data_IF_711748350527
#
_entry.id   IF_711748350527
#
_cell.length_a   1.000
_cell.length_b   1.000
_cell.length_c   1.000
_cell.angle_alpha   90.00
_cell.angle_beta   90.00
_cell.angle_gamma   90.00
#
_symmetry.space_group_name_H-M   'P 1'
#
loop_
_entity.id
_entity.type
_entity.pdbx_description
1 polymer ?
#
# COMPACT_ATOMS: atom_id res chain seq x y z
N UNK A 1 9.23 10.88 8.44
CA UNK A 1 9.80 9.94 7.01
C UNK A 1 8.56 9.81 5.97
N UNK A 2 9.20 9.99 4.70
CA UNK A 2 8.51 9.94 3.76
C UNK A 2 8.38 8.61 3.21
N UNK A 3 6.90 8.46 2.68
CA UNK A 3 6.81 6.96 1.96
C UNK A 3 8.20 7.07 0.72
N UNK A 4 8.65 5.86 0.29
CA UNK A 4 9.41 5.93 -1.10
C UNK A 4 8.81 4.45 -1.72
N UNK A 5 9.25 4.15 -3.02
CA UNK A 5 8.87 3.39 -3.81
C UNK A 5 9.71 1.84 -3.24
N UNK A 6 11.14 2.19 -2.78
CA UNK A 6 11.29 1.03 -2.14
C UNK A 6 10.95 0.43 -1.02
N UNK A 7 10.29 1.17 -0.28
CA UNK A 7 9.52 0.43 1.02
C UNK A 7 8.32 -0.39 0.36
N UNK A 8 7.34 0.53 -0.40
CA UNK A 8 6.38 0.01 -1.71
C UNK A 8 6.71 -1.36 -1.87
N UNK A 9 7.75 -1.29 -2.30
CA UNK A 9 8.79 -2.45 -3.58
C UNK A 9 8.50 -3.76 -1.94
N UNK A 10 9.31 -3.39 -0.86
CA UNK A 10 9.68 -4.32 0.26
C UNK A 10 8.20 -5.02 0.47
N UNK A 11 7.26 -3.73 0.92
CA UNK A 11 5.61 -4.63 1.22
C UNK A 11 5.21 -5.36 0.43
N UNK A 12 5.49 -5.02 -0.68
CA UNK A 12 5.09 -5.79 -2.44
C UNK A 12 5.77 -7.23 -2.21
N UNK A 13 6.62 -7.35 -1.78
CA UNK A 13 7.64 -8.57 -1.34
C UNK A 13 6.68 -9.38 -0.32
N UNK A 14 6.41 -8.72 1.00
CA UNK A 14 5.78 -9.44 1.73
C UNK A 14 4.38 -9.74 1.30
N UNK A 15 3.64 -9.12 0.50
CA UNK A 15 2.48 -9.68 0.18
C UNK A 15 2.20 -10.76 -0.93
N UNK A 16 3.82 -11.04 -1.70
CA UNK A 16 3.68 -12.18 -2.47
C UNK A 16 4.02 -13.32 -1.45
N UNK A 17 4.58 -12.87 -0.91
CA UNK A 17 5.13 -14.28 -0.27
C UNK A 17 4.04 -14.59 0.71
N UNK A 18 3.05 -13.86 0.58
CA UNK A 18 1.69 -14.30 1.86
C UNK A 18 0.89 -14.46 0.54
N UNK A 19 1.09 -14.76 -0.31
CA UNK A 19 -0.26 -15.32 -1.81
C UNK A 19 -1.11 -14.34 -2.02
N UNK A 20 -1.34 -12.66 -1.92
CA UNK A 20 -1.94 -12.17 -1.71
C UNK A 20 -2.26 -11.87 -3.29
N UNK A 21 -3.85 -11.83 -3.67
CA UNK A 21 -4.04 -11.15 -4.69
C UNK A 21 -3.96 -9.79 -5.32
N UNK A 22 -3.24 -8.94 -4.61
CA UNK A 22 -2.90 -7.62 -5.32
C UNK A 22 -2.13 -6.99 -4.51
N UNK A 23 -1.14 -6.28 -4.98
CA UNK A 23 -0.16 -5.48 -4.63
C UNK A 23 -0.53 -3.77 -4.51
N UNK A 24 0.58 -3.12 -4.64
CA UNK A 24 0.72 -1.59 -4.15
C UNK A 24 1.66 -0.81 -5.19
N UNK A 25 0.92 0.24 -6.04
CA UNK A 25 1.66 0.81 -7.33
C UNK A 25 2.09 2.33 -6.65
N UNK A 26 3.52 2.69 -6.31
CA UNK A 26 3.76 3.33 -5.86
C UNK A 26 3.86 4.82 -7.11
N UNK A 27 3.48 5.92 -6.53
CA UNK A 27 3.16 7.00 -7.19
C UNK A 27 3.48 8.40 -6.62
N UNK A 28 4.42 9.49 -7.00
CA UNK A 28 4.69 10.51 -6.54
C UNK A 28 4.35 11.55 -7.54
N UNK A 29 3.46 11.93 -7.50
CA UNK A 29 2.72 13.29 -8.92
C UNK A 29 2.63 14.87 -8.10
N UNK A 30 2.13 14.27 -7.14
CA UNK A 30 1.89 15.30 -6.07
C UNK A 30 2.36 15.34 -4.88
N UNK A 31 2.20 13.77 -4.25
CA UNK A 31 2.74 13.48 -2.56
C UNK A 31 2.76 11.77 -2.93
N UNK A 32 4.13 11.45 -2.45
CA UNK A 32 4.36 10.05 -2.13
C UNK A 32 2.85 9.34 -1.89
N UNK A 33 2.67 8.10 -2.60
CA UNK A 33 0.94 7.82 -2.49
C UNK A 33 1.71 6.03 -2.71
N UNK A 34 0.74 5.27 -2.21
CA UNK A 34 0.71 3.86 -3.03
C UNK A 34 -0.38 3.74 -2.78
N UNK A 35 -1.27 2.96 -4.40
CA UNK A 35 -2.86 2.67 -4.56
C UNK A 35 -2.66 0.96 -4.88
N UNK A 36 -3.62 0.53 -4.75
CA UNK A 36 -3.74 -0.92 -4.62
C UNK A 36 -3.96 -1.36 -6.02
N UNK A 37 -3.84 -2.45 -6.55
CA UNK A 37 -3.38 -3.02 -7.99
C UNK A 37 -4.50 -4.56 -7.39
N UNK A 38 -5.37 -4.45 -8.05
CA UNK A 38 -5.45 -6.45 -7.92
C UNK A 38 -5.45 -7.08 -9.42
N UNK A 39 -4.93 -8.38 -9.20
CA UNK A 39 -4.67 -9.34 -9.81
C UNK A 39 -5.90 -9.78 -10.41
N UNK A 40 -6.15 -9.61 -11.89
CA UNK A 40 -7.45 -10.42 -12.65
C UNK A 40 -7.28 -11.10 -13.37
N UNK A 41 -5.87 -11.97 -13.08
CA UNK A 41 -5.50 -13.41 -13.97
C UNK A 41 -4.50 -12.80 -15.00
N UNK A 42 -3.37 -13.99 -15.30
CA UNK A 42 -2.41 -13.60 -16.17
C UNK A 42 -1.41 -12.80 -16.10
N UNK A 43 -1.11 -12.24 -14.60
CA UNK A 43 -0.44 -10.76 -14.43
C UNK A 43 -1.27 -9.66 -14.87
N UNK A 44 -2.55 -9.45 -15.28
CA UNK A 44 -2.95 -8.40 -16.01
C UNK A 44 -3.93 -7.86 -14.57
N UNK A 45 -2.97 -6.44 -13.89
CA UNK A 45 -3.22 -5.62 -13.00
C UNK A 45 -3.72 -4.93 -13.09
N UNK A 46 -4.84 -4.23 -12.64
CA UNK A 46 -6.10 -3.27 -12.63
C UNK A 46 -6.25 -1.96 -10.93
N UNK A 47 -6.30 -1.16 -11.48
CA UNK A 47 -6.81 -0.54 -10.41
C UNK A 47 -7.79 -1.05 -9.92
N UNK A 48 -8.12 -0.76 -8.27
CA UNK A 48 -8.81 -0.94 -7.63
C UNK A 48 -9.36 0.36 -6.94
N UNK A 49 -10.37 0.63 -6.50
CA UNK A 49 -10.74 1.97 -5.75
C UNK A 49 -12.00 1.66 -4.84
N UNK A 50 -12.41 0.22 -4.69
CA UNK A 50 -13.39 0.33 -3.30
C UNK A 50 -12.39 -1.84 -3.06
N UNK A 51 -11.68 -1.75 -1.87
CA UNK A 51 -10.97 -3.24 -1.88
C UNK A 51 -11.36 -2.96 -0.21
N UNK A 52 -12.29 -3.77 0.53
CA UNK A 52 -12.94 -4.09 1.98
C UNK A 52 -11.81 -4.70 2.59
N UNK A 53 -10.31 -3.69 3.21
CA UNK A 53 -9.81 -4.48 4.01
C UNK A 53 -10.00 -4.96 5.24
N UNK A 54 -9.51 -5.67 6.00
CA UNK A 54 -10.47 -5.67 7.46
C UNK A 54 -9.28 -5.09 8.39
N UNK A 55 -9.72 -4.59 9.55
CA UNK A 55 -9.03 -3.52 10.42
C UNK A 55 -7.49 -4.58 10.83
N UNK A 56 -7.66 -5.88 11.00
CA UNK A 56 -6.81 -6.51 11.50
C UNK A 56 -5.44 -6.26 10.09
N UNK A 57 -6.31 -6.19 9.07
CA UNK A 57 -4.86 -6.18 7.63
C UNK A 57 -4.22 -4.57 7.98
N UNK A 58 -5.03 -3.99 8.27
CA UNK A 58 -4.55 -1.89 8.23
C UNK A 58 -3.88 -1.79 9.44
N UNK A 59 -3.65 -2.72 10.15
CA UNK A 59 -3.29 -2.75 12.02
C UNK A 59 -2.07 -3.34 10.95
N UNK A 60 -1.78 -4.65 10.95
CA UNK A 60 -0.40 -4.67 10.49
C UNK A 60 -0.23 -4.08 9.14
N UNK A 61 -0.86 -3.37 7.99
CA UNK A 61 0.22 -2.57 7.64
C UNK A 61 0.65 -1.57 7.95
N UNK A 62 -0.14 -0.50 9.13
CA UNK A 62 0.69 0.88 9.91
C UNK A 62 1.33 -0.24 10.46
N UNK A 63 1.43 -1.42 11.54
CA UNK A 63 2.90 -1.66 11.92
C UNK A 63 4.13 -2.07 10.67
N UNK A 64 3.74 -2.51 9.97
CA UNK A 64 4.90 -2.77 8.98
C UNK A 64 5.83 -1.77 8.77
N UNK A 65 4.94 -0.03 8.11
CA UNK A 65 5.50 0.82 8.21
C UNK A 65 6.22 1.98 9.58
N UNK A 66 5.12 1.27 10.74
CA UNK A 66 5.83 1.62 11.67
C UNK A 66 7.28 1.60 11.96
N UNK A 67 7.64 0.38 11.72
CA UNK A 67 8.68 -0.23 12.09
C UNK A 67 10.37 0.36 10.95
N UNK A 68 9.75 1.19 10.26
CA UNK A 68 10.53 2.26 9.63
C UNK A 68 9.98 3.74 9.52
N UNK A 69 9.64 3.94 10.76
CA UNK A 69 9.40 5.56 11.73
C UNK A 69 8.27 6.09 10.56
N UNK A 70 7.07 5.48 9.73
CA UNK A 70 6.25 5.78 8.86
C UNK A 70 4.96 5.99 9.67
N UNK A 71 4.26 6.64 9.62
CA UNK A 71 2.80 6.82 9.98
C UNK A 71 1.88 6.95 8.88
N UNK A 72 1.10 6.27 8.94
CA UNK A 72 0.43 6.38 7.25
C UNK A 72 -1.39 6.49 7.40
N UNK A 73 -1.89 6.71 6.74
CA UNK A 73 -2.84 7.28 6.49
C UNK A 73 -3.97 6.78 5.17
N UNK A 74 -4.72 6.44 5.27
CA UNK A 74 -5.79 5.65 3.94
C UNK A 74 -6.73 7.09 3.73
N UNK A 75 -6.91 6.64 2.50
CA UNK A 75 -8.50 7.40 2.17
C UNK A 75 -9.17 6.48 2.33
N UNK A 76 -11.12 7.50 1.90
CA UNK A 76 -12.10 6.45 2.31
C UNK A 76 -12.74 5.22 2.28
N UNK A 77 -11.97 4.76 1.13
CA UNK A 77 -11.81 3.33 0.40
C UNK A 77 -10.91 2.59 0.47
N UNK A 78 -10.08 3.02 1.47
CA UNK A 78 -8.61 2.06 1.97
C UNK A 78 -7.91 1.35 1.15
N UNK A 79 -7.95 1.86 -0.12
CA UNK A 79 -7.56 1.51 -1.59
C UNK A 79 -5.91 2.28 -1.83
N UNK A 80 -6.28 3.63 -1.06
CA UNK A 80 -4.52 4.58 -1.59
C UNK A 80 -4.49 4.99 -0.18
N UNK A 81 -3.08 4.58 0.33
CA UNK A 81 -2.36 5.24 1.17
C UNK A 81 -1.08 6.16 1.17
N UNK A 82 -1.00 7.02 2.19
CA UNK A 82 0.45 7.74 1.90
C UNK A 82 0.98 8.00 3.40
N UNK A 83 1.87 8.75 3.53
CA UNK A 83 2.59 9.18 5.04
C UNK A 83 2.04 10.56 5.25
N UNK A 84 1.98 10.15 6.52
CA UNK A 84 0.90 11.76 7.23
C UNK A 84 1.91 12.62 7.37
N UNK A 85 3.26 12.42 7.08
CA UNK A 85 4.55 13.38 6.96
C UNK A 85 5.19 13.33 5.68
N UNK A 86 4.99 14.61 5.35
CA UNK A 86 5.04 14.81 4.28
C UNK A 86 6.29 15.95 3.98
N UNK A 87 7.41 15.84 4.69
CA UNK A 87 8.77 15.97 4.47
C UNK A 87 9.02 16.38 3.35
#
# INVERSE_FOLDING_TARGET
>A
MKLTEELVDKLNSELQNCGAGFHYEFRDEFAPTARVKLNTGNNNWVDSSIINFTKEYCDWLRKFFEYYNIEIEFNNTWSTFWSSDFD
#
